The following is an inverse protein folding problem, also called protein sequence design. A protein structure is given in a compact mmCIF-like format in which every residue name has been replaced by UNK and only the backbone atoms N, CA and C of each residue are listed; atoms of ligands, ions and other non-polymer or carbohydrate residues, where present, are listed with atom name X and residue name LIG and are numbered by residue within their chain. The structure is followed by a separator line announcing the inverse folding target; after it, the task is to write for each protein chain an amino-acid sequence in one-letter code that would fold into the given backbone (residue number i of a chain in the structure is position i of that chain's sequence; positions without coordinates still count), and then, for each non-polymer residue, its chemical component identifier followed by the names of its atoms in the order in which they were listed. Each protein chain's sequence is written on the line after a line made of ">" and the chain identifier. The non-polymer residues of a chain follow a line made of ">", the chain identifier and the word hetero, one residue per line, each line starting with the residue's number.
data_IF_032791938080
#
_entry.id   IF_032791938080
#
_cell.length_a   1.000
_cell.length_b   1.000
_cell.length_c   1.000
_cell.angle_alpha   90.00
_cell.angle_beta   90.00
_cell.angle_gamma   90.00
#
_symmetry.space_group_name_H-M   'P 1'
#
loop_
_entity.id
_entity.type
_entity.pdbx_description
1 polymer ?
#
# COMPACT_ATOMS: atom_id res chain seq x y z
N UNK A 1 31.41 -26.55 14.69
CA UNK A 1 30.40 -26.90 15.33
C UNK A 1 28.97 -25.84 14.98
N UNK A 2 28.37 -26.86 14.05
CA UNK A 2 27.38 -26.02 13.75
C UNK A 2 26.40 -25.40 15.29
N UNK A 3 25.73 -24.60 15.59
CA UNK A 3 25.17 -23.95 16.69
C UNK A 3 24.00 -24.47 16.01
N UNK A 4 23.00 -25.02 17.13
CA UNK A 4 21.78 -24.85 16.39
C UNK A 4 20.63 -23.69 15.89
N UNK A 5 21.48 -22.81 16.02
CA UNK A 5 21.48 -21.29 15.28
C UNK A 5 21.31 -20.98 13.95
N UNK A 6 21.90 -21.63 13.10
CA UNK A 6 21.89 -21.79 12.11
C UNK A 6 21.37 -22.18 11.26
N UNK A 7 20.32 -21.78 10.11
CA UNK A 7 19.60 -22.34 9.10
C UNK A 7 20.68 -22.30 8.04
N UNK A 8 19.90 -23.78 7.45
CA UNK A 8 21.02 -24.67 6.09
C UNK A 8 20.18 -24.83 5.75
N UNK A 9 19.07 -24.17 5.11
CA UNK A 9 18.33 -24.41 3.56
C UNK A 9 17.70 -23.36 3.44
N UNK A 10 16.81 -23.33 2.04
CA UNK A 10 16.17 -21.95 1.79
C UNK A 10 16.72 -20.56 1.89
N UNK A 11 16.19 -19.39 1.43
CA UNK A 11 16.64 -18.39 1.43
C UNK A 11 17.71 -17.53 2.25
N UNK A 12 17.83 -18.61 3.37
CA UNK A 12 18.46 -17.93 4.99
C UNK A 12 19.40 -19.07 5.09
N UNK A 13 19.83 -19.80 4.21
CA UNK A 13 20.91 -20.48 4.04
C UNK A 13 22.49 -19.82 4.62
N UNK A 14 23.15 -20.59 5.42
CA UNK A 14 23.78 -19.92 6.08
C UNK A 14 24.25 -18.53 7.26
N UNK A 15 22.59 -18.40 7.37
CA UNK A 15 22.06 -17.18 8.00
C UNK A 15 21.76 -17.71 9.93
N UNK A 16 21.80 -17.00 10.51
CA UNK A 16 21.26 -16.88 12.08
C UNK A 16 19.93 -17.43 12.33
N UNK A 17 19.47 -17.84 13.26
CA UNK A 17 17.79 -17.67 13.53
C UNK A 17 17.73 -16.34 14.23
N UNK A 18 18.52 -15.50 14.78
CA UNK A 18 17.62 -14.14 15.07
C UNK A 18 18.18 -13.22 13.60
N UNK A 19 18.69 -13.82 12.69
CA UNK A 19 18.69 -12.95 11.61
C UNK A 19 17.18 -13.14 10.83
N UNK A 20 16.71 -14.80 11.00
CA UNK A 20 15.62 -15.26 10.18
C UNK A 20 14.29 -14.57 10.76
N UNK A 21 14.26 -14.49 12.36
CA UNK A 21 13.19 -13.93 13.16
C UNK A 21 12.55 -13.00 12.74
N UNK A 22 13.53 -11.63 11.78
CA UNK A 22 13.17 -10.48 11.84
C UNK A 22 12.39 -10.66 10.74
N UNK A 23 12.17 -11.78 9.74
CA UNK A 23 11.41 -11.62 8.54
C UNK A 23 10.15 -12.71 9.06
N UNK A 24 9.43 -12.26 9.84
CA UNK A 24 8.07 -12.65 10.25
C UNK A 24 7.27 -13.14 8.93
N UNK A 25 7.16 -12.58 7.80
CA UNK A 25 6.65 -13.66 6.39
C UNK A 25 7.28 -14.94 6.54
N UNK A 26 8.19 -14.73 6.01
CA UNK A 26 9.03 -15.49 5.81
C UNK A 26 9.42 -17.13 7.27
N UNK A 27 9.07 -16.48 8.55
CA UNK A 27 8.85 -17.57 9.60
C UNK A 27 7.36 -18.10 9.80
N UNK A 28 6.22 -17.06 9.07
CA UNK A 28 4.87 -17.50 9.15
C UNK A 28 4.44 -18.81 8.32
N UNK A 29 5.30 -18.63 7.00
CA UNK A 29 5.70 -19.73 5.66
C UNK A 29 6.26 -21.10 6.24
N UNK A 30 7.32 -20.63 6.92
CA UNK A 30 8.20 -21.92 7.55
C UNK A 30 6.90 -22.72 8.70
N UNK A 31 5.83 -21.96 9.21
CA UNK A 31 5.08 -22.58 10.29
C UNK A 31 4.04 -23.79 9.91
N UNK A 32 3.94 -23.29 8.24
CA UNK A 32 2.94 -23.82 7.13
C UNK A 32 3.71 -25.08 6.75
N UNK A 33 4.90 -25.06 6.73
CA UNK A 33 5.16 -26.28 6.01
C UNK A 33 5.45 -27.74 7.31
N UNK A 34 5.34 -29.11 6.55
CA UNK A 34 5.21 -30.07 7.48
C UNK A 34 6.51 -30.27 7.42
N UNK A 35 7.36 -30.45 6.82
CA UNK A 35 9.13 -30.90 6.35
C UNK A 35 9.49 -30.07 7.53
N UNK A 36 9.32 -28.81 7.47
CA UNK A 36 9.95 -28.12 8.53
C UNK A 36 10.02 -28.57 10.26
N UNK A 37 8.53 -28.67 10.81
CA UNK A 37 7.60 -28.70 11.96
C UNK A 37 8.54 -29.97 12.31
N UNK A 38 8.67 -31.55 11.39
CA UNK A 38 9.49 -32.69 11.62
C UNK A 38 10.64 -32.84 11.77
N UNK A 39 11.07 -32.19 10.38
CA UNK A 39 13.19 -32.27 10.46
C UNK A 39 14.02 -31.71 10.87
N UNK A 40 13.25 -30.21 11.65
CA UNK A 40 13.68 -28.99 12.12
C UNK A 40 12.68 -28.43 13.89
N UNK A 41 12.17 -29.10 14.37
CA UNK A 41 11.59 -29.14 15.62
C UNK A 41 12.10 -28.08 16.23
N UNK A 42 13.42 -28.08 16.67
CA UNK A 42 14.13 -26.84 17.59
C UNK A 42 13.47 -25.76 17.14
N UNK A 43 13.95 -25.59 15.66
CA UNK A 43 13.83 -24.10 15.15
C UNK A 43 12.34 -23.99 15.30
N UNK A 44 11.57 -24.87 14.60
CA UNK A 44 10.08 -24.36 14.84
C UNK A 44 9.45 -23.94 16.23
N UNK A 45 10.16 -25.02 17.45
CA UNK A 45 9.88 -23.98 18.52
C UNK A 45 9.98 -22.83 18.80
N UNK A 46 11.52 -22.45 18.81
CA UNK A 46 11.96 -21.08 19.29
C UNK A 46 11.35 -19.91 18.12
N UNK A 47 10.79 -20.39 16.59
CA UNK A 47 9.54 -19.95 16.49
C UNK A 47 9.08 -19.38 16.87
N UNK A 48 7.95 -20.33 17.10
CA UNK A 48 6.53 -20.39 17.80
C UNK A 48 6.95 -19.41 19.43
N UNK A 49 7.75 -19.82 19.77
CA UNK A 49 8.05 -19.20 21.36
C UNK A 49 8.50 -18.01 21.30
N UNK A 50 8.75 -17.29 19.77
CA UNK A 50 9.20 -15.55 19.62
C UNK A 50 7.97 -14.78 19.27
N UNK A 51 7.99 -13.96 20.67
CA UNK A 51 7.16 -13.01 20.54
C UNK A 51 7.29 -11.40 20.60
N UNK A 52 7.62 -11.41 19.40
CA UNK A 52 8.84 -9.76 19.59
C UNK A 52 8.42 -8.61 20.29
N UNK A 53 6.91 -8.13 19.61
CA UNK A 53 6.00 -7.31 20.77
C UNK A 53 6.21 -7.47 21.97
N UNK A 54 6.48 -8.18 22.65
CA UNK A 54 6.60 -8.37 23.78
C UNK A 54 8.09 -7.59 25.28
N UNK A 55 8.87 -7.20 24.04
CA UNK A 55 10.10 -6.75 24.22
C UNK A 55 9.58 -5.06 24.36
N UNK A 56 8.64 -4.64 23.40
CA UNK A 56 8.95 -3.55 23.48
C UNK A 56 7.44 -2.59 24.45
N UNK A 57 6.16 -3.41 24.72
CA UNK A 57 5.24 -3.16 25.79
C UNK A 57 5.50 -3.62 27.10
N UNK A 58 4.95 -2.59 27.61
CA UNK A 58 5.03 -2.53 29.28
C UNK A 58 3.53 -3.70 29.76
N UNK A 59 3.88 -4.49 30.95
CA UNK A 59 2.59 -5.20 31.40
C UNK A 59 1.36 -4.06 31.47
N UNK A 60 0.08 -4.24 30.88
CA UNK A 60 -0.89 -3.34 31.83
C UNK A 60 -1.35 -3.64 32.64
N UNK A 61 -1.46 -2.78 33.47
CA UNK A 61 -1.88 -2.48 35.41
C UNK A 61 -3.17 -2.61 35.15
N UNK A 62 -4.22 -3.66 35.71
CA UNK A 62 -5.72 -3.21 35.87
C UNK A 62 -6.13 -1.66 35.91
N UNK A 63 -6.48 -1.33 34.97
CA UNK A 63 -7.01 0.11 34.55
C UNK A 63 -8.43 -0.39 33.97
N UNK A 64 -8.88 0.90 33.80
CA UNK A 64 -10.55 0.52 33.75
C UNK A 64 -10.75 2.03 32.59
N UNK A 65 -9.62 2.21 32.07
CA UNK A 65 -9.76 3.82 30.79
C UNK A 65 -8.33 2.88 29.60
N UNK A 66 -9.47 3.70 28.46
CA UNK A 66 -8.68 3.01 27.13
C UNK A 66 -7.27 3.56 27.25
N UNK A 67 -6.90 5.28 27.42
CA UNK A 67 -5.48 5.88 27.48
C UNK A 67 -4.52 5.03 28.62
N UNK A 68 -5.25 4.48 29.60
CA UNK A 68 -4.26 3.78 30.68
C UNK A 68 -3.99 2.03 30.28
N UNK A 69 -5.14 1.91 29.51
CA UNK A 69 -5.06 0.12 29.12
C UNK A 69 -4.19 0.06 27.51
N UNK A 70 -4.50 0.95 26.81
CA UNK A 70 -3.62 0.94 25.49
C UNK A 70 -2.42 0.76 25.55
N UNK A 71 -2.30 -0.67 24.75
CA UNK A 71 -0.94 -1.20 24.85
C UNK A 71 0.18 -0.14 24.18
N UNK A 72 -0.17 0.50 23.07
CA UNK A 72 0.95 0.82 22.40
C UNK A 72 0.87 2.89 23.31
N UNK A 73 0.01 3.24 24.38
CA UNK A 73 0.29 4.48 24.99
C UNK A 73 1.26 3.95 26.42
N UNK A 74 1.96 2.65 26.36
CA UNK A 74 2.62 1.99 27.75
C UNK A 74 3.96 1.20 26.71
N UNK A 75 4.47 1.57 26.20
CA UNK A 75 5.98 1.99 25.46
C UNK A 75 7.01 1.43 26.23
N UNK A 76 7.66 0.56 26.18
CA UNK A 76 8.91 0.86 26.96
C UNK A 76 10.10 1.82 26.60
N UNK A 77 10.58 2.41 26.85
CA UNK A 77 11.51 3.33 26.50
C UNK A 77 12.94 3.24 25.80
N UNK A 78 13.66 3.25 24.67
CA UNK A 78 14.88 2.62 24.30
C UNK A 78 15.70 1.76 25.18
N UNK A 79 16.05 2.07 26.17
CA UNK A 79 16.78 1.93 27.58
C UNK A 79 16.35 0.18 28.13
N UNK A 80 14.84 0.64 28.39
CA UNK A 80 14.09 -0.65 28.55
C UNK A 80 14.21 -1.48 27.75
N UNK A 81 14.27 -1.59 26.18
CA UNK A 81 13.97 -2.79 25.71
C UNK A 81 15.39 -3.71 25.60
N UNK A 82 14.91 -5.05 25.95
CA UNK A 82 15.54 -6.31 26.40
C UNK A 82 16.44 -6.91 25.15
N UNK A 83 15.99 -6.60 23.86
CA UNK A 83 16.54 -6.78 22.60
C UNK A 83 17.28 -5.94 22.19
N UNK A 84 18.62 -6.84 21.79
CA UNK A 84 19.44 -5.95 20.75
C UNK A 84 19.17 -5.48 19.80
N UNK A 85 19.57 -3.92 19.35
CA UNK A 85 18.52 -3.30 18.74
C UNK A 85 19.68 -2.41 17.94
N UNK A 86 20.17 -2.50 16.34
CA UNK A 86 20.95 -1.44 16.02
C UNK A 86 20.45 -0.43 15.49
N UNK A 87 21.74 0.88 15.74
CA UNK A 87 21.40 2.01 15.49
C UNK A 87 20.45 2.39 14.60
N UNK A 88 20.00 2.27 13.86
CA UNK A 88 18.93 2.25 13.08
C UNK A 88 17.40 1.70 13.29
N UNK A 89 17.83 0.68 14.48
CA UNK A 89 16.36 0.41 14.32
C UNK A 89 16.04 1.18 15.90
N UNK A 90 16.81 1.97 16.29
CA UNK A 90 17.08 2.54 17.76
C UNK A 90 16.30 4.02 16.72
N UNK A 91 16.81 4.33 15.96
CA UNK A 91 16.70 5.45 15.22
C UNK A 91 14.95 5.30 15.02
N UNK A 92 14.85 4.47 14.44
CA UNK A 92 13.29 3.58 13.80
C UNK A 92 12.34 3.80 15.19
N UNK A 93 12.99 2.79 16.21
CA UNK A 93 11.88 3.02 17.75
C UNK A 93 11.82 4.47 18.35
N UNK A 94 12.68 5.01 18.49
CA UNK A 94 12.51 6.39 18.93
C UNK A 94 11.59 7.55 18.13
N UNK A 95 11.79 7.35 16.80
CA UNK A 95 10.51 7.74 16.29
C UNK A 95 9.20 7.52 15.93
N UNK A 96 8.89 6.06 16.46
CA UNK A 96 7.64 5.98 16.56
C UNK A 96 7.15 5.84 17.94
N UNK A 97 8.45 5.96 18.95
CA UNK A 97 7.64 6.41 20.44
C UNK A 97 7.28 8.24 19.87
N UNK A 98 8.26 8.81 19.12
CA UNK A 98 7.58 10.50 19.68
C UNK A 98 6.03 10.48 19.13
N UNK A 99 5.60 9.67 17.95
CA UNK A 99 5.01 9.51 17.04
C UNK A 99 3.52 9.53 18.12
N UNK A 100 4.09 8.29 18.51
CA UNK A 100 2.79 7.66 19.65
C UNK A 100 2.24 8.03 20.74
N UNK A 101 3.39 9.37 21.06
CA UNK A 101 3.44 10.17 22.48
C UNK A 101 2.73 12.03 21.82
N UNK A 102 2.95 11.61 20.51
CA UNK A 102 2.26 12.98 20.39
C UNK A 102 0.82 12.90 19.26
N UNK A 103 0.29 11.31 19.27
CA UNK A 103 -1.31 11.34 19.39
C UNK A 103 -1.72 10.80 21.20
N UNK A 104 -0.86 10.49 21.83
CA UNK A 104 -1.65 10.55 23.34
C UNK A 104 -1.49 12.01 23.97
N UNK A 105 -0.85 12.98 23.33
CA UNK A 105 -1.17 14.17 24.10
C UNK A 105 -2.35 15.33 23.16
N UNK A 106 -2.23 14.62 21.44
CA UNK A 106 -3.63 15.49 21.30
C UNK A 106 -4.67 14.82 21.35
N UNK A 107 -5.13 13.87 22.36
CA UNK A 107 -6.03 13.30 23.17
C UNK A 107 -6.18 14.05 24.18
N UNK A 108 -5.30 14.28 25.16
CA UNK A 108 -4.88 14.96 26.53
C UNK A 108 -5.52 16.40 26.77
N UNK A 109 -4.87 16.92 25.15
CA UNK A 109 -5.09 18.22 25.48
C UNK A 109 -6.41 18.73 25.00
N UNK A 110 -7.56 17.44 24.09
CA UNK A 110 -9.00 17.91 24.01
C UNK A 110 -9.42 17.96 25.19
N UNK A 111 -9.27 16.87 25.95
CA UNK A 111 -9.88 16.29 27.03
C UNK A 111 -9.96 17.66 27.82
N UNK A 112 -8.80 18.19 28.16
CA UNK A 112 -8.37 19.88 28.37
C UNK A 112 -9.30 20.76 28.19
N UNK A 113 -9.75 20.69 26.83
CA UNK A 113 -10.39 21.86 26.67
C UNK A 113 -11.62 21.41 26.55
N UNK A 114 -12.22 20.44 27.16
CA UNK A 114 -13.74 20.16 27.43
C UNK A 114 -14.28 19.32 25.69
N UNK A 115 -13.52 19.01 24.84
CA UNK A 115 -13.75 18.99 23.58
C UNK A 115 -15.16 17.54 23.35
N UNK A 116 -15.82 17.45 22.33
CA UNK A 116 -17.30 16.68 22.49
C UNK A 116 -16.63 15.53 22.28
N UNK A 117 -15.59 15.46 21.62
CA UNK A 117 -15.24 14.08 21.38
C UNK A 117 -13.56 14.05 21.20
N UNK A 118 -12.49 13.93 22.16
CA UNK A 118 -11.20 13.96 22.30
C UNK A 118 -10.84 12.46 21.16
N UNK A 119 -11.07 11.89 21.33
CA UNK A 119 -10.83 10.64 20.25
C UNK A 119 -10.46 11.03 18.79
N UNK A 120 -11.44 12.33 18.59
CA UNK A 120 -11.14 12.68 16.88
C UNK A 120 -9.95 13.47 16.20
N UNK A 121 -8.82 12.87 16.76
CA UNK A 121 -7.52 13.12 16.47
C UNK A 121 -6.87 13.17 15.15
N UNK A 122 -6.41 14.01 14.62
CA UNK A 122 -5.99 13.89 13.27
C UNK A 122 -4.71 13.19 13.02
N UNK A 123 -4.90 12.61 11.80
CA UNK A 123 -4.11 11.15 11.76
C UNK A 123 -2.43 12.31 10.93
N UNK A 124 -1.46 11.43 11.35
CA UNK A 124 0.16 12.32 11.00
C UNK A 124 -0.03 12.59 9.22
N UNK A 125 0.19 13.41 8.61
CA UNK A 125 0.42 13.46 7.36
C UNK A 125 2.30 13.55 6.81
N UNK A 126 2.11 13.05 6.11
CA UNK A 126 3.37 12.64 5.86
C UNK A 126 4.67 12.09 6.81
N UNK A 127 4.40 11.90 8.05
CA UNK A 127 5.05 11.14 8.85
C UNK A 127 6.45 10.70 8.51
N UNK A 128 6.11 9.41 7.73
CA UNK A 128 7.24 8.44 6.94
C UNK A 128 8.35 9.14 6.29
N UNK A 129 7.81 10.33 5.65
CA UNK A 129 8.63 11.56 4.74
C UNK A 129 9.51 12.58 5.19
N UNK A 130 8.79 12.64 6.57
CA UNK A 130 9.55 13.54 7.71
C UNK A 130 10.73 12.14 8.32
N UNK A 131 10.46 11.09 8.42
CA UNK A 131 11.42 10.39 9.26
C UNK A 131 13.00 10.23 8.41
N UNK A 132 12.63 9.88 7.10
CA UNK A 132 13.27 9.82 6.10
C UNK A 132 14.25 11.29 5.70
N UNK A 133 14.05 12.08 5.71
CA UNK A 133 14.46 13.20 5.42
C UNK A 133 15.51 13.70 7.37
N UNK A 134 14.34 13.96 8.21
CA UNK A 134 15.33 13.57 9.56
C UNK A 134 16.86 12.90 9.92
N UNK A 135 15.90 11.65 10.01
CA UNK A 135 17.32 10.60 9.86
C UNK A 135 18.47 10.04 9.02
N UNK A 136 17.55 10.11 7.74
CA UNK A 136 18.42 9.71 6.04
C UNK A 136 18.03 8.42 5.94
N UNK A 137 17.15 7.60 6.97
CA UNK A 137 16.65 6.17 6.77
C UNK A 137 15.58 6.26 5.75
N UNK A 138 16.01 5.14 4.51
CA UNK A 138 14.71 5.08 4.00
C UNK A 138 13.45 4.53 4.42
N UNK A 139 12.62 4.94 4.38
CA UNK A 139 10.65 4.68 4.52
C UNK A 139 10.38 3.28 4.53
N UNK A 140 11.50 2.60 3.67
CA UNK A 140 10.60 0.56 3.06
C UNK A 140 11.71 0.41 4.56
N UNK A 141 12.65 0.90 5.54
CA UNK A 141 13.88 0.26 6.46
C UNK A 141 12.30 0.63 7.66
N UNK A 142 12.18 1.61 8.00
CA UNK A 142 10.98 1.75 8.88
C UNK A 142 10.03 0.71 9.22
N UNK A 143 9.35 0.21 7.62
CA UNK A 143 8.34 -0.45 7.35
C UNK A 143 8.86 -1.95 8.08
N UNK A 144 9.77 -1.89 7.45
CA UNK A 144 10.68 -4.03 7.83
C UNK A 144 10.94 -3.39 9.19
N UNK A 145 11.40 -2.69 10.03
CA UNK A 145 11.13 -2.64 11.58
C UNK A 145 10.42 -2.55 12.17
N UNK A 146 8.94 -1.83 11.53
CA UNK A 146 7.78 -2.39 12.77
C UNK A 146 7.38 -3.79 12.07
N UNK A 147 7.48 -4.30 11.50
CA UNK A 147 7.08 -5.59 10.74
C UNK A 147 7.89 -6.54 11.41
N UNK A 148 9.30 -6.61 11.65
CA UNK A 148 10.16 -7.61 11.83
C UNK A 148 10.07 -7.51 13.74
N UNK A 149 9.52 -6.56 14.60
CA UNK A 149 9.21 -6.70 15.69
C UNK A 149 7.50 -6.46 16.17
N UNK A 150 6.52 -7.01 15.01
CA UNK A 150 5.26 -7.12 15.26
C UNK A 150 4.59 -6.00 15.38
N UNK A 151 4.98 -4.59 15.44
CA UNK A 151 4.48 -3.15 16.10
C UNK A 151 3.72 -2.69 14.60
N UNK A 152 2.63 -1.75 15.11
CA UNK A 152 1.37 -1.82 14.86
C UNK A 152 1.59 -0.49 13.20
N UNK A 153 1.47 -0.43 12.23
CA UNK A 153 1.78 1.13 11.84
C UNK A 153 0.87 2.24 12.59
N UNK A 154 1.27 3.59 12.43
CA UNK A 154 0.76 4.48 12.66
C UNK A 154 -1.00 4.93 12.39
N UNK A 155 -1.15 4.76 10.94
CA UNK A 155 -2.14 4.90 10.62
C UNK A 155 -3.53 3.62 11.66
N UNK A 156 -3.32 2.90 11.90
CA UNK A 156 -4.07 1.36 12.40
C UNK A 156 -3.96 2.06 14.00
N UNK A 157 -2.69 2.53 14.58
CA UNK A 157 -2.83 3.33 15.62
C UNK A 157 -4.46 4.15 16.40
N UNK A 158 -4.38 5.31 14.51
CA UNK A 158 -5.15 6.12 14.67
C UNK A 158 -6.59 5.89 14.68
N UNK A 159 -6.72 4.66 13.40
CA UNK A 159 -8.16 3.61 13.41
C UNK A 159 -8.32 3.55 14.61
N UNK A 160 -7.84 2.62 15.77
CA UNK A 160 -8.28 2.56 16.99
C UNK A 160 -8.34 3.26 17.93
N UNK A 161 -7.96 4.23 17.84
CA UNK A 161 -7.99 5.77 18.62
C UNK A 161 -9.27 6.30 18.46
N UNK A 162 -9.87 6.63 16.98
CA UNK A 162 -10.61 7.22 16.73
C UNK A 162 -11.78 6.19 16.99
N UNK A 163 -12.15 4.54 16.71
CA UNK A 163 -13.31 3.74 17.12
C UNK A 163 -13.12 4.00 18.38
N UNK A 164 -12.80 4.28 19.35
CA UNK A 164 -12.99 4.48 20.48
C UNK A 164 -14.09 5.18 20.86
N UNK A 165 -13.68 6.40 19.91
CA UNK A 165 -14.71 7.69 19.87
C UNK A 165 -15.91 7.40 18.67
N UNK A 166 -16.01 5.90 18.54
CA UNK A 166 -17.40 6.30 17.65
C UNK A 166 -17.06 6.63 15.83
N UNK A 167 -15.69 7.38 15.74
CA UNK A 167 -15.50 7.45 14.85
C UNK A 167 -15.19 6.55 13.75
N UNK A 168 -15.62 6.27 12.65
CA UNK A 168 -15.16 5.58 11.22
C UNK A 168 -13.62 6.27 10.60
N UNK A 169 -12.83 5.74 10.78
CA UNK A 169 -11.27 6.03 9.93
C UNK A 169 -10.96 4.64 8.52
N UNK A 170 -11.51 5.72 7.49
CA UNK A 170 -11.05 4.59 6.26
C UNK A 170 -9.34 4.94 5.67
N UNK A 171 -8.45 5.60 6.48
CA UNK A 171 -7.36 6.14 6.32
C UNK A 171 -6.29 5.39 6.43
N UNK A 172 -6.46 4.17 6.84
CA UNK A 172 -5.37 3.06 7.26
C UNK A 172 -5.91 1.53 6.29
N UNK A 173 -7.08 1.70 6.00
CA UNK A 173 -8.37 0.89 4.83
C UNK A 173 -7.88 1.35 3.48
N UNK A 174 -7.53 3.02 3.20
CA UNK A 174 -7.46 3.44 1.91
C UNK A 174 -7.13 2.41 0.52
N UNK A 175 -5.80 2.47 0.88
CA UNK A 175 -4.99 1.31 0.45
C UNK A 175 -5.67 0.06 -0.34
N UNK A 176 -6.17 -0.81 0.63
CA UNK A 176 -7.16 -2.10 0.20
C UNK A 176 -8.18 -1.95 -0.38
N UNK A 177 -9.00 -0.50 -0.12
CA UNK A 177 -10.60 0.09 -0.87
C UNK A 177 -9.81 -0.03 -2.50
N UNK A 178 -8.59 0.88 -2.42
CA UNK A 178 -7.93 1.21 -4.04
C UNK A 178 -8.41 -0.10 -4.58
N UNK A 179 -7.31 -0.58 -4.01
CA UNK A 179 -6.96 -1.87 -4.72
C UNK A 179 -8.01 -2.60 -4.80
N UNK A 180 -9.06 -3.10 -4.28
CA UNK A 180 -10.59 -3.50 -4.27
C UNK A 180 -11.06 -2.73 -5.69
N UNK A 181 -11.30 -1.27 -5.82
CA UNK A 181 -11.95 -0.72 -6.36
C UNK A 181 -11.25 -1.12 -8.23
N UNK A 182 -9.41 -1.44 -7.72
CA UNK A 182 -9.33 -1.28 -8.60
C UNK A 182 -9.17 -2.63 -9.77
N UNK A 183 -8.87 -3.88 -8.76
CA UNK A 183 -9.62 -5.31 -9.03
C UNK A 183 -10.98 -5.50 -9.88
N UNK A 184 -11.67 -4.97 -9.26
CA UNK A 184 -12.76 -4.40 -9.70
C UNK A 184 -13.56 -3.65 -10.86
N UNK A 185 -12.41 -2.84 -11.25
CA UNK A 185 -12.42 -2.18 -12.93
C UNK A 185 -11.76 -2.84 -13.48
N UNK A 186 -10.43 -3.41 -13.34
CA UNK A 186 -10.00 -4.48 -14.03
C UNK A 186 -10.91 -5.49 -14.78
N UNK A 187 -11.33 -6.32 -13.74
CA UNK A 187 -12.41 -7.40 -14.09
C UNK A 187 -13.49 -6.84 -14.68
N UNK A 188 -13.96 -6.13 -15.24
CA UNK A 188 -15.10 -5.44 -15.80
C UNK A 188 -14.31 -5.23 -17.33
N UNK A 189 -13.25 -4.49 -17.40
CA UNK A 189 -13.07 -4.36 -18.46
C UNK A 189 -11.99 -5.59 -19.10
N UNK A 190 -11.72 -6.79 -18.34
CA UNK A 190 -11.31 -8.02 -18.67
C UNK A 190 -12.58 -8.34 -19.71
N UNK A 191 -13.81 -8.25 -18.72
CA UNK A 191 -15.16 -8.83 -19.25
C UNK A 191 -14.88 -8.47 -21.00
N UNK A 192 -15.06 -7.34 -20.82
CA UNK A 192 -15.45 -6.25 -22.18
C UNK A 192 -14.73 -6.93 -23.30
N UNK A 193 -12.64 -6.78 -23.43
CA UNK A 193 -11.77 -7.30 -24.05
C UNK A 193 -11.60 -8.55 -24.41
N UNK A 194 -12.33 -9.10 -23.67
CA UNK A 194 -12.26 -10.71 -23.62
C UNK A 194 -13.32 -10.98 -24.70
N UNK A 195 -14.26 -10.14 -24.60
CA UNK A 195 -15.87 -10.80 -25.70
C UNK A 195 -15.53 -10.32 -26.81
N UNK A 196 -14.72 -9.50 -27.22
CA UNK A 196 -14.39 -8.65 -29.00
C UNK A 196 -12.91 -9.50 -28.92
N UNK A 197 -12.10 -9.42 -28.52
CA UNK A 197 -10.55 -10.06 -28.80
C UNK A 197 -10.50 -11.60 -28.45
N UNK A 198 -10.93 -11.87 -27.48
CA UNK A 198 -10.55 -13.52 -27.53
C UNK A 198 -9.39 -13.78 -27.00
N UNK A 199 -8.82 -15.00 -27.10
CA UNK A 199 -7.49 -15.19 -26.84
C UNK A 199 -6.33 -14.23 -26.81
N UNK A 200 -6.38 -13.48 -27.93
CA UNK A 200 -5.87 -12.71 -28.46
C UNK A 200 -5.63 -11.04 -27.25
N UNK A 201 -6.04 -11.26 -26.11
CA UNK A 201 -6.08 -10.34 -25.05
C UNK A 201 -5.38 -11.19 -23.98
N UNK A 202 -4.17 -10.87 -23.69
CA UNK A 202 -3.46 -11.02 -22.38
C UNK A 202 -4.14 -10.08 -21.40
N UNK A 203 -3.53 -11.25 -20.13
CA UNK A 203 -4.21 -10.00 -19.12
C UNK A 203 -2.66 -10.13 -17.91
N UNK A 204 -2.06 -9.12 -17.52
CA UNK A 204 -1.19 -8.70 -16.52
C UNK A 204 0.29 -9.37 -17.28
N UNK A 205 0.20 -9.18 -18.63
CA UNK A 205 1.27 -9.51 -19.52
C UNK A 205 2.59 -8.57 -18.77
N UNK A 206 3.60 -9.67 -18.16
CA UNK A 206 4.89 -8.91 -17.82
C UNK A 206 6.06 -9.06 -19.25
N UNK A 207 6.59 -8.41 -19.13
CA UNK A 207 7.96 -8.26 -20.40
C UNK A 207 8.50 -7.04 -20.18
N UNK A 208 10.24 -7.76 -19.75
CA UNK A 208 11.35 -6.71 -19.16
C UNK A 208 11.14 -6.48 -17.46
N UNK A 209 10.82 -5.51 -17.50
CA UNK A 209 10.45 -4.72 -16.26
C UNK A 209 9.17 -4.19 -16.28
N UNK A 210 8.63 -4.07 -17.22
CA UNK A 210 7.03 -3.82 -17.66
C UNK A 210 5.59 -4.67 -17.32
N UNK A 211 4.99 -4.15 -16.32
CA UNK A 211 3.57 -5.39 -16.26
C UNK A 211 2.44 -4.05 -17.11
N UNK A 212 1.83 -4.92 -18.47
CA UNK A 212 0.71 -4.40 -19.00
C UNK A 212 -0.82 -4.74 -18.36
N UNK A 213 -1.69 -3.99 -18.18
CA UNK A 213 -2.83 -4.28 -17.57
C UNK A 213 -3.26 -5.06 -18.31
N UNK A 214 -3.81 -5.44 -19.86
CA UNK A 214 -4.04 -5.60 -20.91
C UNK A 214 -3.51 -5.53 -22.41
N UNK A 215 -2.68 -6.48 -22.94
CA UNK A 215 -1.95 -6.55 -24.25
C UNK A 215 -3.11 -6.98 -25.47
N UNK A 216 -3.24 -6.60 -26.41
CA UNK A 216 -3.52 -7.05 -27.59
C UNK A 216 -2.68 -7.24 -28.88
N UNK A 217 -1.94 -8.63 -28.94
CA UNK A 217 -0.90 -8.46 -30.08
C UNK A 217 -0.99 -8.45 -31.48
N UNK A 218 -2.08 -9.05 -31.60
CA UNK A 218 -2.24 -8.49 -32.98
C UNK A 218 -2.91 -7.14 -33.53
N UNK A 219 -3.85 -6.53 -32.44
CA UNK A 219 -3.90 -4.98 -32.71
C UNK A 219 -2.66 -4.02 -32.65
N UNK A 220 -1.56 -4.49 -31.83
CA UNK A 220 -0.25 -4.15 -30.95
C UNK A 220 -1.24 -2.81 -30.00
N UNK A 221 -2.22 -2.95 -29.80
CA UNK A 221 -2.87 -2.21 -28.80
C UNK A 221 -2.14 -2.53 -27.14
N UNK A 222 -2.12 -1.43 -25.89
CA UNK A 222 -1.74 -1.95 -25.04
C UNK A 222 -3.02 -0.85 -24.15
N UNK A 223 -3.77 -1.99 -23.27
CA UNK A 223 -5.04 -1.21 -22.49
C UNK A 223 -4.80 -0.72 -21.19
N UNK A 224 -4.45 0.16 -20.73
CA UNK A 224 -3.78 0.31 -19.16
C UNK A 224 -5.34 1.01 -18.05
N UNK A 225 -5.91 0.27 -17.72
CA UNK A 225 -6.53 0.74 -16.45
C UNK A 225 -6.07 2.15 -15.23
N UNK A 226 -6.59 2.88 -14.96
CA UNK A 226 -6.86 3.90 -14.02
C UNK A 226 -7.86 3.68 -13.36
N UNK A 227 -7.89 4.15 -12.16
CA UNK A 227 -9.11 4.17 -11.75
C UNK A 227 -10.18 6.15 -11.65
N UNK A 228 -9.28 6.99 -11.81
CA UNK A 228 -9.40 8.06 -12.53
C UNK A 228 -8.35 9.00 -13.01
N UNK A 229 -8.55 9.96 -13.84
CA UNK A 229 -7.21 10.93 -14.40
C UNK A 229 -6.09 11.30 -13.80
N UNK A 230 -6.29 12.09 -12.62
CA UNK A 230 -5.34 12.05 -12.02
C UNK A 230 -4.52 10.91 -11.35
N UNK A 231 -4.98 9.47 -11.36
CA UNK A 231 -3.98 8.62 -10.87
C UNK A 231 -3.17 7.73 -11.95
N UNK A 232 -2.79 8.89 -13.23
CA UNK A 232 -1.63 8.90 -14.60
C UNK A 232 -0.42 8.40 -13.75
N UNK A 233 0.32 8.00 -14.40
CA UNK A 233 1.45 7.85 -14.27
C UNK A 233 2.41 8.31 -15.44
N UNK A 234 3.39 9.02 -15.46
CA UNK A 234 4.24 9.60 -16.50
C UNK A 234 4.88 8.83 -16.49
N UNK A 235 5.73 8.42 -15.84
CA UNK A 235 6.94 7.39 -15.71
C UNK A 235 6.85 5.66 -16.58
N UNK A 236 5.77 5.61 -16.23
CA UNK A 236 4.77 4.46 -16.65
C UNK A 236 4.51 4.56 -18.09
N UNK A 237 3.94 5.53 -18.44
CA UNK A 237 3.29 6.00 -19.75
C UNK A 237 4.67 5.92 -20.88
N UNK A 238 5.87 6.41 -20.44
CA UNK A 238 7.25 6.84 -20.71
C UNK A 238 7.95 5.34 -21.19
N UNK A 239 7.55 4.08 -19.86
CA UNK A 239 8.44 3.10 -20.53
C UNK A 239 7.45 2.23 -21.33
N UNK A 240 6.02 2.31 -21.15
CA UNK A 240 5.59 1.45 -22.41
C UNK A 240 6.05 1.74 -23.56
N UNK A 241 6.19 3.03 -23.93
CA UNK A 241 6.48 3.77 -25.57
C UNK A 241 7.85 3.37 -26.09
N UNK A 242 8.94 3.67 -24.88
CA UNK A 242 10.24 2.69 -25.04
C UNK A 242 9.93 1.26 -25.06
N UNK A 243 9.65 0.39 -24.26
CA UNK A 243 9.56 -1.09 -24.78
C UNK A 243 8.73 -1.75 -25.70
N UNK A 244 7.53 -1.08 -25.98
CA UNK A 244 6.73 -1.43 -27.01
C UNK A 244 6.31 -0.12 -28.11
N UNK A 245 7.54 0.60 -28.61
CA UNK A 245 6.96 1.72 -29.94
C UNK A 245 6.19 1.64 -30.53
N UNK A 246 5.77 0.39 -31.16
CA UNK A 246 4.98 0.17 -32.02
C UNK A 246 3.47 -0.04 -31.82
N UNK A 247 3.32 -0.24 -30.26
CA UNK A 247 1.78 -0.52 -29.64
C UNK A 247 1.33 0.63 -29.22
N UNK A 248 0.01 1.26 -29.84
CA UNK A 248 -1.11 2.22 -28.82
C UNK A 248 -1.47 2.10 -27.82
N UNK A 249 -1.63 3.03 -27.16
CA UNK A 249 -2.11 2.81 -25.91
C UNK A 249 -3.47 3.55 -25.86
N UNK A 250 -4.49 2.76 -24.93
CA UNK A 250 -5.21 3.23 -24.61
C UNK A 250 -5.86 3.43 -23.42
N UNK A 251 -6.72 4.41 -22.89
CA UNK A 251 -6.56 4.31 -21.19
C UNK A 251 -7.73 3.98 -20.91
N UNK A 252 -7.97 3.11 -19.79
CA UNK A 252 -9.58 3.00 -19.63
C UNK A 252 -9.48 3.53 -18.23
N UNK A 253 -10.47 4.67 -18.40
CA UNK A 253 -10.50 5.14 -16.59
C UNK A 253 -11.61 4.97 -16.24
N UNK A 254 -12.16 4.97 -14.95
CA UNK A 254 -13.11 4.10 -14.31
C UNK A 254 -13.66 3.36 -15.09
N UNK A 255 -15.01 2.82 -15.13
CA UNK A 255 -16.04 2.07 -15.90
C UNK A 255 -16.91 3.10 -17.22
N UNK A 256 -16.60 3.98 -16.73
CA UNK A 256 -17.11 5.28 -18.11
C UNK A 256 -16.49 6.32 -18.82
N UNK A 257 -15.21 5.53 -19.14
CA UNK A 257 -14.44 6.42 -19.97
C UNK A 257 -13.01 5.62 -20.52
N UNK A 258 -12.98 6.02 -21.80
CA UNK A 258 -11.71 5.30 -22.82
C UNK A 258 -11.07 6.53 -23.32
N UNK A 259 -9.52 6.78 -23.32
CA UNK A 259 -8.92 7.44 -23.94
C UNK A 259 -8.01 6.89 -24.93
N UNK A 260 -8.08 7.30 -26.00
CA UNK A 260 -7.61 6.79 -27.11
C UNK A 260 -6.26 7.83 -27.53
N UNK A 261 -5.09 7.10 -26.91
CA UNK A 261 -4.16 8.34 -27.25
C UNK A 261 -3.69 8.95 -28.83
N UNK A 262 -3.76 7.92 -29.76
CA UNK A 262 -3.51 7.81 -31.14
C UNK A 262 -4.66 8.20 -31.55
N UNK A 263 -6.01 8.41 -31.41
CA UNK A 263 -7.16 8.95 -32.42
C UNK A 263 -7.35 10.26 -31.29
N UNK A 264 -6.96 11.02 -30.39
CA UNK A 264 -7.26 11.59 -29.40
C UNK A 264 -8.61 12.08 -29.05
N UNK A 265 -8.99 10.77 -28.91
CA UNK A 265 -10.35 10.56 -28.68
C UNK A 265 -10.81 10.63 -27.18
N UNK A 266 -11.51 10.99 -26.40
CA UNK A 266 -12.06 10.88 -25.30
C UNK A 266 -13.45 10.45 -25.14
N UNK A 267 -13.35 9.06 -24.89
CA UNK A 267 -14.80 8.39 -25.36
C UNK A 267 -15.55 8.42 -23.53
N UNK A 268 -16.79 8.47 -23.51
CA UNK A 268 -17.45 8.53 -22.10
C UNK A 268 -18.71 8.35 -22.14
N UNK A 269 -19.62 7.88 -21.15
CA UNK A 269 -20.82 7.45 -20.74
C UNK A 269 -20.99 9.03 -19.78
N UNK A 270 -20.45 9.55 -19.65
CA UNK A 270 -20.43 10.90 -18.42
C UNK A 270 -19.78 12.20 -18.79
N UNK A 271 -20.19 12.61 -19.73
CA UNK A 271 -19.60 13.91 -20.30
C UNK A 271 -19.33 14.99 -19.00
N UNK A 272 -20.58 15.14 -18.54
CA UNK A 272 -20.67 16.32 -17.20
C UNK A 272 -19.04 16.31 -16.41
N UNK A 273 -19.17 15.30 -15.87
CA UNK A 273 -18.35 14.37 -15.27
C UNK A 273 -16.56 14.81 -15.19
N UNK A 274 -16.17 14.46 -16.63
CA UNK A 274 -15.02 15.22 -17.35
C UNK A 274 -14.65 16.58 -17.63
N UNK A 275 -15.93 16.71 -18.14
CA UNK A 275 -15.88 18.60 -18.51
C UNK A 275 -15.73 19.26 -16.93
N UNK A 276 -16.41 18.73 -15.90
CA UNK A 276 -16.02 19.52 -14.51
C UNK A 276 -15.08 19.45 -13.67
N UNK A 277 -13.84 18.62 -14.25
CA UNK A 277 -12.94 17.65 -14.35
C UNK A 277 -11.95 18.84 -14.64
N UNK A 278 -11.90 18.64 -16.21
CA UNK A 278 -10.83 19.82 -16.52
C UNK A 278 -11.38 21.37 -16.53
N UNK A 279 -12.60 21.77 -16.03
CA UNK A 279 -12.62 23.35 -15.80
C UNK A 279 -12.32 23.01 -14.18
N UNK A 280 -12.32 22.31 -13.52
CA UNK A 280 -11.57 22.57 -12.00
C UNK A 280 -10.22 21.54 -11.33
N UNK A 281 -9.67 21.39 -12.11
CA UNK A 281 -8.38 21.18 -12.30
C UNK A 281 -6.98 22.24 -11.74
N UNK A 282 -6.84 21.96 -10.18
CA UNK A 282 -5.52 23.11 -10.01
C UNK A 282 -4.56 23.18 -10.14
N UNK A 283 -3.73 21.63 -10.63
CA UNK A 283 -2.52 20.94 -10.56
C UNK A 283 -2.91 19.43 -11.79
N UNK A 284 -2.89 20.27 -13.19
CA UNK A 284 -2.77 19.25 -14.52
C UNK A 284 -1.94 18.17 -14.22
N UNK A 285 -2.54 16.88 -13.99
CA UNK A 285 -1.22 16.00 -14.46
C UNK A 285 -0.19 16.41 -16.00
N UNK A 286 0.80 15.34 -16.36
CA UNK A 286 0.84 15.63 -17.33
C UNK A 286 0.01 14.97 -18.88
N UNK A 287 -0.44 14.15 -18.43
CA UNK A 287 -2.11 13.45 -19.01
C UNK A 287 -2.83 14.73 -19.49
N UNK A 288 -3.35 15.02 -18.87
CA UNK A 288 -4.12 16.54 -18.48
C UNK A 288 -3.83 17.49 -19.53
N UNK A 289 -2.35 17.87 -19.26
CA UNK A 289 -1.69 18.80 -20.20
C UNK A 289 -1.68 18.61 -21.82
N UNK A 290 -1.41 16.79 -21.55
CA UNK A 290 -1.31 16.39 -23.48
C UNK A 290 -2.93 16.24 -24.25
N UNK A 291 -3.88 16.30 -23.02
CA UNK A 291 -5.41 15.84 -23.74
C UNK A 291 -5.75 17.29 -24.11
N UNK A 292 -5.51 18.55 -22.62
CA UNK A 292 -5.35 19.97 -23.46
C UNK A 292 -5.01 20.58 -24.52
N UNK A 293 -3.74 20.61 -24.25
CA UNK A 293 -2.95 21.04 -25.39
C UNK A 293 -2.90 20.18 -26.85
N UNK A 294 -2.96 19.55 -26.94
CA UNK A 294 -3.36 18.34 -27.92
C UNK A 294 -4.84 18.79 -28.88
N UNK A 295 -5.82 19.51 -28.01
CA UNK A 295 -7.12 19.28 -27.87
C UNK A 295 -7.72 17.80 -28.19
N UNK A 296 -7.98 17.12 -27.89
CA UNK A 296 -8.56 15.84 -27.49
C UNK A 296 -10.51 15.98 -28.07
N UNK A 297 -10.91 15.19 -28.67
CA UNK A 297 -12.01 15.66 -28.73
C UNK A 297 -12.88 14.52 -28.10
N UNK A 298 -13.75 15.25 -27.43
CA UNK A 298 -14.40 14.46 -26.25
C UNK A 298 -15.70 14.01 -27.07
N UNK A 299 -16.18 12.50 -27.28
CA UNK A 299 -17.26 12.25 -27.85
C UNK A 299 -18.12 11.09 -26.60
N UNK A 300 -19.22 11.79 -26.95
CA UNK A 300 -20.25 10.92 -25.29
C UNK A 300 -21.03 9.38 -26.89
N UNK A 301 -20.66 8.53 -25.69
CA UNK A 301 -21.51 7.13 -26.05
C UNK A 301 -22.73 6.49 -25.00
N UNK A 302 -23.12 5.98 -25.43
CA UNK A 302 -24.14 5.30 -24.80
C UNK A 302 -23.98 3.75 -23.78
N UNK A 303 -22.46 3.34 -24.45
CA UNK A 303 -22.14 2.24 -23.96
C UNK A 303 -20.85 2.13 -24.67
N UNK A 304 -19.56 2.32 -23.74
CA UNK A 304 -18.33 2.16 -23.98
C UNK A 304 -17.98 0.29 -24.48
N UNK A 305 -18.63 -0.18 -24.81
CA UNK A 305 -19.02 -1.90 -25.58
C UNK A 305 -18.37 -1.68 -26.99
N UNK A 306 -19.54 -0.63 -27.17
CA UNK A 306 -19.67 -0.64 -28.68
C UNK A 306 -17.73 -0.10 -29.36
N UNK A 307 -17.00 0.42 -28.49
CA UNK A 307 -16.08 0.95 -28.92
C UNK A 307 -14.97 -0.26 -29.62
N UNK A 308 -15.04 -1.04 -28.65
CA UNK A 308 -14.13 -2.75 -29.17
C UNK A 308 -15.05 -3.25 -29.94
N UNK A 309 -16.44 -3.03 -30.03
CA UNK A 309 -17.41 -3.88 -30.78
C UNK A 309 -18.53 -5.26 -30.36
N UNK A 310 -19.39 -5.17 -31.40
CA UNK A 310 -20.64 -6.26 -30.77
C UNK A 310 -19.96 -7.57 -30.78
#
# INVERSE_FOLDING_TARGET
>A
MLTNDTINFGKYNGKTLGHVLKDRKYCMWLKGEEWFRESHTYLFNRINEYKPRSYFVSPTTECTDFLSDYEFFNLKKIEDVELPLTESEKSCYSYYLEMIEGLKNSIYIRLEDDDENPYDIKAPVRWLKKFEKVYGIPRVEFKEFLASYDLINIPYIVERIKKEGGIEYKGAQSFLIAKERSLKQEKWWETILKKKYGESLTVQYVFEKCIFDFLNIDTHTIFECKLGLKDFCEDQHRKYKLVLEKYRIVYLISKDCVIDMEQRKIFTTKLDKYEKYFINISKPSYLDLLIIDQKFETVVVEDLTVLFGT
#
